data_IF_646649978525
#
_entry.id   IF_646649978525
#
_cell.length_a   1.000
_cell.length_b   1.000
_cell.length_c   1.000
_cell.angle_alpha   90.00
_cell.angle_beta   90.00
_cell.angle_gamma   90.00
#
_symmetry.space_group_name_H-M   'P 1'
#
loop_
_entity.id
_entity.type
_entity.pdbx_description
1 polymer ?
#
# COMPACT_ATOMS: atom_id res chain seq x y z
N UNK A 1 -9.61 8.89 7.16
CA UNK A 1 -9.33 7.27 8.20
C UNK A 1 -8.34 6.96 6.45
N UNK A 2 -6.65 6.77 6.29
CA UNK A 2 -5.93 6.15 5.45
C UNK A 2 -6.57 4.63 5.63
N UNK A 3 -5.94 4.46 4.26
CA UNK A 3 -6.18 2.97 4.02
C UNK A 3 -5.86 1.71 5.10
N UNK A 4 -4.49 1.74 5.39
CA UNK A 4 -3.81 1.34 6.74
C UNK A 4 -4.71 1.28 7.93
N UNK A 5 -5.74 2.24 8.22
CA UNK A 5 -6.32 2.75 9.16
C UNK A 5 -7.29 1.78 9.25
N UNK A 6 -7.78 1.52 7.85
CA UNK A 6 -9.20 0.58 7.56
C UNK A 6 -8.77 -0.18 7.37
N UNK A 7 -7.99 -1.20 7.07
CA UNK A 7 -7.09 -2.66 6.88
C UNK A 7 -6.99 -2.73 8.52
N UNK A 8 -6.71 -2.07 9.29
CA UNK A 8 -6.04 -2.36 10.94
C UNK A 8 -7.75 -2.39 11.39
N UNK A 9 -9.26 -1.51 11.52
CA UNK A 9 -10.07 -1.69 11.93
C UNK A 9 -10.68 -2.98 11.44
N UNK A 10 -10.92 -3.01 10.17
CA UNK A 10 -11.11 -4.51 9.57
C UNK A 10 -10.94 -5.70 10.29
N UNK A 11 -9.64 -5.59 10.49
CA UNK A 11 -9.06 -6.72 11.27
C UNK A 11 -9.54 -7.26 12.65
N UNK A 12 -9.08 -5.62 13.42
CA UNK A 12 -10.02 -5.70 14.56
C UNK A 12 -11.29 -6.28 14.98
N UNK A 13 -12.26 -6.00 13.93
CA UNK A 13 -13.56 -6.09 13.69
C UNK A 13 -13.77 -7.42 13.54
N UNK A 14 -12.69 -8.11 12.55
CA UNK A 14 -13.27 -9.42 12.27
C UNK A 14 -12.26 -10.54 13.60
N UNK A 15 -11.57 -10.24 13.87
CA UNK A 15 -11.27 -11.11 15.40
C UNK A 15 -11.90 -10.88 16.27
N UNK A 16 -13.25 -9.52 16.59
CA UNK A 16 -14.01 -9.63 17.82
C UNK A 16 -15.13 -10.75 17.06
N UNK A 17 -15.49 -10.43 15.99
CA UNK A 17 -16.41 -11.89 15.99
C UNK A 17 -15.85 -13.18 15.92
N UNK A 18 -15.19 -13.35 16.12
CA UNK A 18 -14.42 -14.62 16.40
C UNK A 18 -15.06 -15.79 17.02
N UNK A 19 -15.39 -16.51 16.68
CA UNK A 19 -15.64 -17.79 17.07
C UNK A 19 -14.95 -18.93 16.62
N UNK A 20 -15.43 -20.09 18.04
CA UNK A 20 -14.79 -21.65 17.45
C UNK A 20 -14.83 -21.92 16.24
N UNK A 21 -16.35 -21.68 15.95
CA UNK A 21 -16.85 -22.38 14.59
C UNK A 21 -16.38 -21.86 13.18
N UNK A 22 -16.26 -20.13 13.27
CA UNK A 22 -15.86 -19.43 12.37
C UNK A 22 -14.63 -19.06 12.52
N UNK A 23 -13.28 -19.66 13.06
CA UNK A 23 -12.33 -19.45 13.53
C UNK A 23 -11.25 -19.30 12.06
N UNK A 24 -11.42 -20.65 11.34
CA UNK A 24 -10.33 -20.79 9.75
C UNK A 24 -10.86 -19.81 8.83
N UNK A 25 -12.17 -19.38 8.85
CA UNK A 25 -12.43 -18.71 7.89
C UNK A 25 -11.87 -17.27 8.23
N UNK A 26 -12.54 -16.85 9.81
CA UNK A 26 -11.95 -15.15 9.79
C UNK A 26 -10.34 -14.92 9.99
N UNK A 27 -9.52 -16.02 10.32
CA UNK A 27 -8.28 -16.09 9.55
C UNK A 27 -7.81 -16.19 8.41
N UNK A 28 -8.38 -17.01 7.89
CA UNK A 28 -8.29 -16.94 6.17
C UNK A 28 -8.85 -15.10 5.40
N UNK A 29 -9.51 -14.94 6.39
CA UNK A 29 -9.99 -13.30 5.34
C UNK A 29 -8.83 -12.35 6.26
N UNK A 30 -8.38 -12.32 7.19
CA UNK A 30 -7.27 -11.40 7.95
C UNK A 30 -6.06 -11.99 7.37
N UNK A 31 -5.77 -12.44 7.13
CA UNK A 31 -4.59 -13.24 6.00
C UNK A 31 -5.10 -12.71 4.50
N UNK A 32 -5.92 -12.40 4.11
CA UNK A 32 -6.10 -11.83 2.49
C UNK A 32 -6.02 -10.45 2.80
N UNK A 33 -6.32 -9.59 3.86
CA UNK A 33 -6.46 -8.52 3.98
C UNK A 33 -4.92 -7.86 4.02
N UNK A 34 -4.25 -8.81 5.29
CA UNK A 34 -2.64 -8.68 5.52
C UNK A 34 -1.59 -8.83 3.92
N UNK A 35 -2.17 -9.01 3.56
CA UNK A 35 -1.52 -9.60 1.92
C UNK A 35 -1.98 -8.14 1.09
N UNK A 36 -3.29 -8.27 0.69
CA UNK A 36 -3.62 -6.91 0.24
C UNK A 36 -2.44 -5.30 1.14
N UNK A 37 -2.33 -5.35 1.99
CA UNK A 37 -1.39 -3.98 2.72
C UNK A 37 -0.35 -4.25 2.06
N UNK A 38 0.50 -5.48 1.86
CA UNK A 38 1.43 -5.83 1.85
C UNK A 38 1.86 -5.78 0.28
N UNK A 39 1.35 -6.14 -0.54
CA UNK A 39 0.79 -5.58 -2.23
C UNK A 39 0.94 -4.26 -2.04
N UNK A 40 -0.05 -3.26 -1.67
CA UNK A 40 -0.43 -1.72 -1.28
C UNK A 40 1.39 -1.25 -1.24
N UNK A 41 2.10 -1.45 -0.13
CA UNK A 41 3.11 -0.51 0.16
C UNK A 41 4.36 -1.29 -0.76
N UNK A 42 4.34 -2.40 -1.12
CA UNK A 42 5.03 -2.82 -2.44
C UNK A 42 5.21 -2.32 -4.00
N UNK A 43 3.81 -1.31 -4.04
CA UNK A 43 3.49 -0.99 -5.16
C UNK A 43 4.21 0.64 -4.90
N UNK A 44 3.63 0.69 -3.57
CA UNK A 44 3.94 2.40 -3.37
C UNK A 44 5.82 2.73 -3.21
N UNK A 45 6.23 1.38 -2.88
CA UNK A 45 7.62 1.25 -2.73
C UNK A 45 8.52 1.54 -4.44
N UNK A 46 7.79 0.80 -5.11
CA UNK A 46 8.35 0.55 -6.49
C UNK A 46 7.45 2.09 -7.25
N UNK A 47 6.56 2.22 -6.93
CA UNK A 47 6.29 4.05 -7.13
C UNK A 47 7.43 4.75 -7.01
N UNK A 48 7.58 4.82 -5.65
CA UNK A 48 8.93 5.77 -5.00
C UNK A 48 9.77 5.27 -5.64
N UNK A 49 10.07 4.64 -5.94
CA UNK A 49 11.41 3.91 -6.79
C UNK A 49 11.57 4.31 -7.94
N UNK A 50 10.22 4.39 -8.82
CA UNK A 50 10.07 5.11 -10.28
C UNK A 50 10.20 6.44 -10.55
N UNK A 51 9.68 7.25 -9.50
CA UNK A 51 9.23 8.59 -9.56
C UNK A 51 11.28 9.70 -8.77
N UNK A 52 11.91 8.05 -8.12
CA UNK A 52 13.38 8.93 -7.89
C UNK A 52 14.24 7.90 -8.54
N UNK A 53 14.14 7.64 -9.66
CA UNK A 53 15.03 6.81 -10.74
C UNK A 53 15.94 7.62 -11.25
N UNK A 54 17.05 6.86 -12.15
CA UNK A 54 17.88 7.94 -12.13
C UNK A 54 17.67 9.26 -13.44
N UNK A 55 16.75 8.31 -14.15
CA UNK A 55 16.06 9.02 -15.52
C UNK A 55 14.82 10.18 -15.65
N UNK A 56 14.12 10.06 -14.07
CA UNK A 56 13.24 11.03 -13.47
C UNK A 56 13.84 12.27 -12.98
N UNK A 57 15.10 12.33 -12.31
CA UNK A 57 15.32 13.57 -12.08
C UNK A 57 16.01 13.98 -13.15
N UNK A 58 16.95 13.43 -14.12
CA UNK A 58 17.46 14.40 -15.06
C UNK A 58 16.80 14.65 -16.35
N UNK A 59 15.36 13.98 -16.17
CA UNK A 59 14.35 14.69 -16.81
C UNK A 59 13.66 16.14 -16.40
N UNK A 60 13.70 16.03 -15.27
CA UNK A 60 13.29 17.40 -14.04
C UNK A 60 14.74 18.01 -14.16
N UNK A 61 15.58 17.82 -14.25
CA UNK A 61 16.53 18.73 -14.91
C UNK A 61 16.48 19.55 -15.83
N UNK A 62 16.27 18.42 -17.05
CA UNK A 62 16.36 19.04 -18.78
C UNK A 62 14.84 19.52 -18.75
N UNK A 63 13.91 19.84 -17.83
CA UNK A 63 12.89 20.56 -17.84
C UNK A 63 12.87 22.23 -17.36
N UNK A 64 13.65 21.89 -15.92
CA UNK A 64 14.10 23.32 -15.31
C UNK A 64 15.18 24.09 -15.88
N UNK A 65 16.02 23.74 -16.68
CA UNK A 65 17.40 24.25 -17.46
C UNK A 65 16.86 24.96 -18.75
N UNK A 66 15.73 24.31 -19.63
CA UNK A 66 15.26 25.13 -20.73
C UNK A 66 14.54 26.50 -20.77
N UNK A 67 15.41 28.02 -20.88
CA UNK A 67 15.11 29.02 -21.28
C UNK A 67 13.64 29.25 -21.79
N UNK A 68 12.77 29.89 -21.00
CA UNK A 68 11.06 30.13 -22.49
C UNK A 68 11.83 31.41 -22.86
N UNK A 69 12.29 31.39 -24.30
CA UNK A 69 11.90 32.02 -25.24
C UNK A 69 10.96 32.78 -25.45
#
# INVERSE_FOLDING_TARGET
MSEQDQAAWAVQALQKLQTTDNAVTITGIISVIEAQQTEIESLRGSMEGQLWSPTSWQRDREQTTKPTN
#
